data_IF_481278615125
#
_entry.id   IF_481278615125
#
_cell.length_a   1.000
_cell.length_b   1.000
_cell.length_c   1.000
_cell.angle_alpha   90.00
_cell.angle_beta   90.00
_cell.angle_gamma   90.00
#
_symmetry.space_group_name_H-M   'P 1'
#
loop_
_entity.id
_entity.type
_entity.pdbx_description
1 polymer ?
#
# COMPACT_ATOMS: atom_id res chain seq x y z
N UNK A 1 -5.39 12.68 -26.70
CA UNK A 1 -6.09 11.02 -26.42
C UNK A 1 -5.83 10.83 -25.37
N UNK A 2 -6.20 10.87 -23.81
CA UNK A 2 -6.21 10.74 -22.87
C UNK A 2 -6.38 8.66 -22.80
N UNK A 3 -5.74 7.66 -22.83
CA UNK A 3 -5.69 6.98 -22.38
C UNK A 3 -6.16 6.70 -20.83
N UNK A 4 -7.10 6.38 -20.60
CA UNK A 4 -7.69 5.94 -19.52
C UNK A 4 -6.92 5.08 -18.39
N UNK A 5 -6.53 5.46 -17.03
CA UNK A 5 -5.61 4.69 -16.31
C UNK A 5 -6.91 3.72 -15.85
N UNK A 6 -6.05 2.08 -16.32
CA UNK A 6 -7.22 1.14 -16.52
C UNK A 6 -7.61 0.74 -14.70
N UNK A 7 -8.39 0.05 -14.74
CA UNK A 7 -8.42 -0.28 -13.24
C UNK A 7 -7.70 -1.11 -13.20
N UNK A 8 -6.91 -1.19 -11.47
CA UNK A 8 -6.33 -2.57 -10.94
C UNK A 8 -6.56 -3.53 -11.34
N UNK A 9 -5.71 -4.58 -12.20
CA UNK A 9 -5.84 -6.00 -12.55
C UNK A 9 -5.24 -6.58 -11.52
N UNK A 10 -5.93 -7.66 -11.35
CA UNK A 10 -5.39 -8.58 -9.95
C UNK A 10 -5.21 -10.17 -10.66
N UNK A 11 -4.39 -11.05 -9.68
CA UNK A 11 -4.06 -12.22 -10.32
C UNK A 11 -4.89 -13.16 -9.78
N UNK A 12 -5.76 -13.08 -8.59
CA UNK A 12 -7.01 -13.84 -8.37
C UNK A 12 -7.58 -12.60 -8.04
N UNK A 13 -9.40 -13.09 -8.43
CA UNK A 13 -10.19 -12.00 -8.03
C UNK A 13 -11.18 -13.25 -7.77
N UNK A 14 -11.92 -13.08 -6.65
CA UNK A 14 -12.76 -14.06 -5.94
C UNK A 14 -13.73 -12.97 -5.34
N UNK A 15 -14.61 -13.56 -5.02
CA UNK A 15 -15.79 -13.38 -4.18
C UNK A 15 -16.82 -14.53 -3.80
N UNK A 16 -17.84 -13.93 -2.87
CA UNK A 16 -18.61 -15.39 -2.90
C UNK A 16 -20.62 -14.84 -2.70
N UNK A 17 -21.10 -15.41 -3.10
CA UNK A 17 -22.56 -15.22 -2.65
C UNK A 17 -22.59 -15.01 -1.35
N UNK A 18 -24.16 -15.18 -0.87
CA UNK A 18 -24.18 -14.68 0.65
C UNK A 18 -24.51 -16.07 1.51
N UNK A 19 -23.74 -15.44 2.84
CA UNK A 19 -23.41 -16.88 3.62
C UNK A 19 -22.71 -18.13 3.27
N UNK A 20 -21.87 -17.65 2.08
CA UNK A 20 -20.25 -18.48 1.67
C UNK A 20 -18.94 -18.18 2.20
N UNK A 21 -18.14 -19.18 2.19
CA UNK A 21 -16.51 -18.37 2.87
C UNK A 21 -15.98 -18.65 1.63
N UNK A 22 -14.72 -17.64 1.37
CA UNK A 22 -13.47 -18.25 0.25
C UNK A 22 -12.85 -18.23 0.91
N UNK A 23 -11.73 -19.02 0.76
CA UNK A 23 -10.39 -19.29 1.45
C UNK A 23 -9.02 -19.22 0.27
N UNK A 24 -7.66 -18.19 0.53
CA UNK A 24 -6.43 -18.47 -0.02
C UNK A 24 -5.45 -18.77 0.47
N UNK A 25 -5.52 -20.07 0.31
CA UNK A 25 -4.22 -20.47 1.29
C UNK A 25 -2.71 -21.10 0.30
N UNK A 26 -1.64 -20.95 0.85
CA UNK A 26 -0.55 -21.70 0.83
C UNK A 26 -0.23 -20.75 -1.02
N UNK A 27 -0.61 -19.56 -1.63
CA UNK A 27 -0.02 -19.23 -2.55
C UNK A 27 1.55 -18.32 -2.76
N UNK A 28 2.40 -18.39 -3.92
CA UNK A 28 2.96 -17.31 -3.93
C UNK A 28 2.85 -16.75 -5.34
N UNK A 29 2.70 -15.34 -5.69
CA UNK A 29 2.63 -14.77 -6.41
C UNK A 29 3.40 -13.58 -6.72
N UNK A 30 3.91 -13.83 -7.87
CA UNK A 30 4.80 -12.85 -8.35
C UNK A 30 5.19 -12.35 -9.17
N UNK A 31 4.48 -10.91 -9.48
CA UNK A 31 4.14 -10.13 -10.84
C UNK A 31 5.69 -9.68 -11.01
N UNK A 32 6.86 -9.76 -10.96
CA UNK A 32 8.27 -9.37 -11.19
C UNK A 32 8.56 -9.48 -13.25
N UNK A 33 7.54 -10.50 -14.01
CA UNK A 33 8.32 -10.44 -15.06
C UNK A 33 7.06 -10.05 -15.92
N UNK A 34 5.69 -9.71 -14.81
CA UNK A 34 4.58 -8.58 -15.78
C UNK A 34 4.49 -7.40 -15.40
N UNK A 35 5.87 -6.72 -14.92
CA UNK A 35 6.50 -5.60 -14.63
C UNK A 35 7.01 -5.12 -16.46
N UNK A 36 7.13 -4.00 -16.60
CA UNK A 36 8.01 -3.00 -17.40
C UNK A 36 8.77 -2.75 -16.98
N UNK A 37 9.97 -2.93 -17.12
CA UNK A 37 11.19 -2.66 -16.31
C UNK A 37 12.01 -1.25 -17.84
N UNK A 38 12.27 -0.65 -16.99
CA UNK A 38 12.62 0.74 -17.92
C UNK A 38 14.06 0.30 -18.77
N UNK A 39 15.12 -0.24 -18.07
CA UNK A 39 16.29 -1.03 -18.53
C UNK A 39 16.13 -2.75 -17.93
N UNK A 40 17.49 -3.69 -18.26
CA UNK A 40 17.74 -4.63 -18.10
C UNK A 40 18.17 -4.81 -16.62
N UNK A 41 18.34 -3.57 -16.07
CA UNK A 41 18.69 -3.76 -14.65
C UNK A 41 17.72 -3.74 -13.59
N UNK A 42 16.59 -3.55 -14.06
CA UNK A 42 15.26 -3.82 -13.61
C UNK A 42 14.89 -2.66 -12.30
N UNK A 43 15.33 -1.57 -12.50
CA UNK A 43 15.65 -0.96 -10.55
C UNK A 43 14.68 0.36 -10.73
N UNK A 44 13.66 0.10 -11.89
CA UNK A 44 12.31 0.83 -12.12
C UNK A 44 11.33 0.04 -13.02
N UNK A 45 10.12 0.96 -12.69
CA UNK A 45 9.14 0.17 -13.76
C UNK A 45 8.83 1.74 -14.62
N UNK A 46 8.23 1.32 -15.83
CA UNK A 46 7.23 2.00 -16.45
C UNK A 46 6.26 2.24 -15.97
N UNK A 47 5.48 3.42 -15.68
CA UNK A 47 3.72 3.40 -15.41
C UNK A 47 3.24 4.37 -17.15
N UNK A 48 3.98 4.48 -17.91
CA UNK A 48 3.52 5.34 -19.32
C UNK A 48 3.77 4.43 -20.69
N UNK A 49 2.91 4.25 -21.35
CA UNK A 49 3.89 4.03 -22.63
C UNK A 49 4.50 4.47 -23.02
N UNK A 50 5.68 3.92 -24.10
CA UNK A 50 5.91 4.53 -25.16
C UNK A 50 6.10 4.39 -26.75
N UNK A 51 4.59 4.22 -27.15
CA UNK A 51 5.07 3.85 -28.41
C UNK A 51 5.82 4.46 -29.60
N UNK A 52 6.74 5.52 -29.21
CA UNK A 52 7.06 5.28 -30.25
C UNK A 52 8.73 4.57 -29.84
N UNK A 53 8.59 4.11 -28.72
CA UNK A 53 10.31 2.77 -28.72
C UNK A 53 8.84 1.50 -28.48
N UNK A 54 7.86 1.07 -29.07
CA UNK A 54 7.04 -0.17 -28.71
C UNK A 54 7.13 -0.35 -27.15
N UNK A 55 7.15 0.32 -26.58
CA UNK A 55 7.19 -0.30 -24.95
C UNK A 55 5.96 0.02 -24.32
N UNK A 56 5.39 -0.80 -23.95
CA UNK A 56 4.17 -1.22 -22.96
C UNK A 56 4.21 -0.26 -21.43
N UNK A 57 2.97 0.30 -21.00
CA UNK A 57 3.17 0.61 -19.62
C UNK A 57 3.25 -1.01 -18.50
N UNK A 58 3.62 -0.68 -17.89
CA UNK A 58 3.51 -1.94 -16.24
C UNK A 58 1.79 -1.89 -16.25
N UNK A 59 1.65 -3.28 -16.46
CA UNK A 59 0.30 -3.16 -16.15
C UNK A 59 -0.34 -2.68 -14.88
N UNK A 60 -0.81 -2.14 -14.41
CA UNK A 60 -1.63 -1.92 -12.61
C UNK A 60 -2.68 -2.97 -12.18
N UNK A 61 -1.47 -3.79 -11.13
CA UNK A 61 -2.07 -5.22 -10.97
C UNK A 61 -1.28 -5.12 -9.75
N UNK A 62 -2.55 -5.90 -8.64
CA UNK A 62 -2.07 -6.62 -7.39
C UNK A 62 -2.12 -8.37 -7.68
N UNK A 63 -1.91 -8.41 -6.71
CA UNK A 63 -1.72 -10.06 -6.45
C UNK A 63 -2.99 -10.42 -6.44
N UNK A 64 -3.72 -9.64 -4.94
CA UNK A 64 -4.97 -10.85 -4.50
C UNK A 64 -6.69 -9.84 -4.24
N UNK A 65 -7.64 -10.41 -5.69
CA UNK A 65 -8.91 -9.36 -4.76
C UNK A 65 -9.63 -10.41 -4.47
N UNK A 66 -10.19 -9.53 -3.21
CA UNK A 66 -11.49 -10.36 -2.50
C UNK A 66 -12.50 -9.45 -2.40
N UNK A 67 -13.75 -9.34 -3.15
CA UNK A 67 -14.88 -9.17 -3.23
C UNK A 67 -15.98 -9.76 -2.24
N UNK A 68 -16.89 -9.52 -1.07
CA UNK A 68 -17.27 -10.05 -0.73
C UNK A 68 -18.81 -9.66 -0.72
N UNK A 69 -20.23 -10.49 -0.48
CA UNK A 69 -21.57 -10.28 -0.52
C UNK A 69 -21.95 -10.18 0.98
N UNK A 70 -23.14 -10.05 1.30
CA UNK A 70 -23.72 -9.64 2.98
C UNK A 70 -23.08 -11.37 2.86
N UNK A 71 -23.47 -11.24 4.42
CA UNK A 71 -22.63 -12.44 5.71
C UNK A 71 -21.78 -13.72 5.38
N UNK A 72 -20.64 -12.62 4.02
CA UNK A 72 -19.60 -13.55 3.34
C UNK A 72 -18.61 -14.03 4.26
N UNK A 73 -17.99 -15.09 4.20
CA UNK A 73 -16.40 -14.97 5.03
C UNK A 73 -15.08 -14.94 3.81
N UNK A 74 -14.26 -14.50 4.48
CA UNK A 74 -12.80 -14.71 3.68
C UNK A 74 -11.43 -14.54 4.43
N UNK A 75 -11.23 -16.15 4.12
CA UNK A 75 -9.79 -16.00 4.71
C UNK A 75 -8.51 -16.36 3.90
N UNK A 76 -7.66 -15.36 4.03
CA UNK A 76 -6.35 -15.12 3.04
C UNK A 76 -4.82 -15.33 3.73
N UNK A 77 -4.69 -16.07 3.25
CA UNK A 77 -3.59 -16.83 4.61
C UNK A 77 -2.12 -17.55 3.65
N UNK A 78 -0.91 -17.89 4.73
CA UNK A 78 0.04 -18.15 3.95
C UNK A 78 0.61 -18.05 2.29
N UNK A 79 -0.04 -16.59 2.42
CA UNK A 79 0.34 -16.52 1.08
C UNK A 79 1.73 -15.41 0.63
N UNK A 80 2.44 -15.40 -0.35
CA UNK A 80 3.40 -14.13 -0.53
C UNK A 80 2.98 -13.79 -1.54
N UNK A 81 3.17 -12.32 -1.70
CA UNK A 81 2.71 -11.30 -2.96
C UNK A 81 3.80 -10.56 -2.96
N UNK A 82 4.29 -10.19 -4.27
CA UNK A 82 5.46 -10.00 -4.04
C UNK A 82 5.06 -9.26 -5.87
N UNK A 83 6.37 -7.85 -5.97
CA UNK A 83 6.43 -7.56 -7.18
C UNK A 83 5.59 -7.02 -7.40
N UNK A 84 4.45 -6.09 -7.09
CA UNK A 84 3.53 -6.32 -7.71
C UNK A 84 3.59 -4.18 -7.80
N UNK A 85 2.27 -3.80 -8.83
CA UNK A 85 2.38 -2.49 -9.20
C UNK A 85 1.01 -2.01 -9.14
N UNK A 86 0.41 -2.38 -8.18
CA UNK A 86 -1.19 -1.49 -8.12
C UNK A 86 -1.20 -0.47 -7.73
N UNK A 87 -2.39 0.38 -7.99
CA UNK A 87 -2.71 1.60 -7.43
C UNK A 87 -3.91 1.37 -6.31
N UNK A 88 -4.12 0.70 -6.02
CA UNK A 88 -4.68 0.18 -4.87
C UNK A 88 -3.57 -0.71 -4.01
N UNK A 89 -4.42 -1.76 -3.49
CA UNK A 89 -3.93 -2.79 -2.02
C UNK A 89 -3.13 -4.26 -3.29
N UNK A 90 -1.91 -4.26 -2.70
CA UNK A 90 -1.41 -5.79 -3.04
C UNK A 90 -2.23 -7.03 -2.67
N UNK A 91 -2.83 -6.75 -1.80
CA UNK A 91 -3.78 -7.36 -1.29
C UNK A 91 -4.78 -6.41 -1.24
N UNK A 92 -6.23 -6.46 -1.90
CA UNK A 92 -7.61 -5.69 -1.89
C UNK A 92 -8.39 -6.06 -1.81
N UNK A 93 -9.38 -5.70 -0.70
CA UNK A 93 -10.61 -6.40 -0.64
C UNK A 93 -11.71 -5.43 -0.11
N UNK A 94 -12.58 -5.86 -0.30
CA UNK A 94 -14.49 -5.68 -0.14
C UNK A 94 -14.87 -6.29 0.68
N UNK A 95 -15.36 -5.79 1.95
CA UNK A 95 -16.46 -6.61 2.50
C UNK A 95 -17.69 -6.27 2.49
N UNK A 96 -18.74 -6.90 1.66
CA UNK A 96 -19.88 -6.92 1.76
C UNK A 96 -20.77 -6.78 3.61
N UNK A 97 -22.08 -6.20 3.45
CA UNK A 97 -22.96 -6.15 4.65
C UNK A 97 -22.40 -7.76 5.29
N UNK A 98 -22.38 -7.27 6.95
CA UNK A 98 -21.53 -8.30 7.96
C UNK A 98 -20.88 -9.34 7.60
N UNK A 99 -19.77 -8.96 6.74
CA UNK A 99 -18.78 -9.66 6.13
C UNK A 99 -17.72 -10.00 7.25
N UNK A 100 -17.13 -10.56 6.98
CA UNK A 100 -15.79 -11.06 7.96
C UNK A 100 -14.54 -11.48 7.09
N UNK A 101 -13.75 -10.51 7.21
CA UNK A 101 -12.34 -11.05 6.57
C UNK A 101 -11.07 -11.59 7.29
N UNK A 102 -10.53 -12.40 7.49
CA UNK A 102 -9.27 -12.73 8.11
C UNK A 102 -8.26 -12.61 6.60
N UNK A 103 -7.61 -11.78 7.41
CA UNK A 103 -5.74 -11.94 6.58
C UNK A 103 -4.79 -12.34 7.11
N UNK A 104 -4.62 -13.47 7.23
CA UNK A 104 -3.41 -13.52 8.17
C UNK A 104 -2.26 -13.82 7.79
N UNK A 105 -0.85 -13.77 7.99
CA UNK A 105 0.29 -15.09 7.85
C UNK A 105 0.22 -14.94 6.55
N UNK A 106 1.05 -13.67 5.86
CA UNK A 106 1.06 -13.46 4.61
C UNK A 106 2.25 -12.79 4.65
N UNK A 107 3.43 -12.94 3.77
CA UNK A 107 4.47 -12.21 3.39
C UNK A 107 4.03 -11.35 2.24
N UNK A 108 3.99 -9.36 2.07
CA UNK A 108 3.68 -8.71 1.44
C UNK A 108 4.67 -7.69 0.99
N UNK A 109 5.37 -8.23 0.29
CA UNK A 109 6.60 -7.87 -0.10
C UNK A 109 7.42 -7.07 -1.41
N UNK A 110 7.49 -5.34 -1.82
CA UNK A 110 8.26 -5.15 -2.60
C UNK A 110 6.74 -4.52 -3.91
N UNK A 111 5.61 -4.24 -3.37
CA UNK A 111 4.24 -3.49 -3.95
C UNK A 111 5.04 -2.34 -3.95
N UNK A 112 4.02 -0.94 -5.19
CA UNK A 112 3.45 -0.23 -5.10
C UNK A 112 2.00 -0.21 -4.62
N UNK A 113 1.74 1.48 -4.07
CA UNK A 113 0.40 1.27 -3.66
C UNK A 113 0.18 0.92 -2.43
N UNK A 114 -0.76 -0.28 -1.76
CA UNK A 114 -0.79 -0.72 -0.09
C UNK A 114 -0.67 -2.00 -0.35
N UNK A 115 0.19 -2.18 1.10
CA UNK A 115 0.38 -3.53 1.05
C UNK A 115 -0.79 -4.55 1.15
N UNK A 116 -1.71 -4.03 1.98
CA UNK A 116 -3.43 -4.10 2.68
C UNK A 116 -4.01 -3.35 1.97
N UNK A 117 -4.99 -3.11 1.47
CA UNK A 117 -6.18 -2.23 1.58
C UNK A 117 -7.53 -2.92 1.84
N UNK A 118 -8.17 -3.04 3.03
CA UNK A 118 -9.10 -2.99 3.43
C UNK A 118 -10.48 -1.96 3.28
N UNK A 119 -11.29 -2.18 2.21
CA UNK A 119 -12.42 -1.73 1.54
C UNK A 119 -13.33 -1.81 1.96
N UNK A 120 -14.81 -1.22 2.28
CA UNK A 120 -16.51 -1.82 2.25
C UNK A 120 -16.45 -1.39 1.08
N UNK A 121 -17.77 -2.98 0.42
CA UNK A 121 -18.91 -2.75 -0.22
C UNK A 121 -20.32 -2.23 0.58
N UNK A 122 -20.05 -1.94 1.10
CA UNK A 122 -21.70 -1.83 1.83
C UNK A 122 -21.67 -0.10 2.92
N UNK A 123 -22.35 0.44 2.39
CA UNK A 123 -22.16 2.14 3.04
C UNK A 123 -23.69 2.16 3.52
N UNK A 124 -23.91 1.35 5.09
CA UNK A 124 -25.17 1.42 5.64
C UNK A 124 -25.41 3.03 6.35
N UNK A 125 -26.42 3.82 6.68
CA UNK A 125 -26.98 5.01 7.01
C UNK A 125 -27.31 4.76 8.49
N UNK A 126 -27.50 3.54 9.17
CA UNK A 126 -27.36 3.44 10.42
C UNK A 126 -26.44 2.94 11.06
N UNK A 127 -24.97 3.00 10.69
CA UNK A 127 -23.95 2.32 10.65
C UNK A 127 -23.93 0.70 11.18
N UNK A 128 -25.31 -0.19 11.09
CA UNK A 128 -25.08 -1.21 11.08
C UNK A 128 -24.90 -2.32 10.06
N UNK A 129 -24.37 -3.51 10.39
CA UNK A 129 -23.72 -4.36 9.48
C UNK A 129 -22.68 -4.23 8.88
N UNK A 130 -21.88 -3.31 9.13
CA UNK A 130 -20.46 -3.10 8.64
C UNK A 130 -19.24 -4.29 8.62
N UNK A 131 -18.87 -4.39 7.05
CA UNK A 131 -17.88 -5.68 7.58
C UNK A 131 -17.10 -5.58 8.64
N UNK A 132 -16.27 -6.70 8.81
CA UNK A 132 -15.19 -6.73 10.18
C UNK A 132 -13.82 -7.07 9.52
N UNK A 133 -12.65 -6.82 9.89
CA UNK A 133 -11.60 -7.17 9.55
C UNK A 133 -10.68 -7.43 10.88
N UNK A 134 -10.03 -8.66 10.45
CA UNK A 134 -8.41 -9.74 11.19
C UNK A 134 -7.75 -9.45 10.41
N UNK A 135 -6.69 -8.16 10.94
CA UNK A 135 -5.54 -8.44 9.89
C UNK A 135 -4.69 -8.78 10.99
N UNK A 136 -3.63 -10.06 10.90
CA UNK A 136 -3.13 -10.59 11.82
C UNK A 136 -2.04 -11.08 11.38
N UNK A 137 -0.77 -10.79 12.20
CA UNK A 137 0.71 -12.10 12.09
C UNK A 137 1.38 -11.71 10.41
N UNK A 138 0.89 -10.44 10.01
CA UNK A 138 0.90 -10.21 8.34
C UNK A 138 2.99 -10.16 8.55
N UNK A 139 3.54 -10.33 7.53
CA UNK A 139 4.78 -9.29 7.48
C UNK A 139 5.05 -8.31 5.74
N UNK A 140 4.31 -7.49 6.21
CA UNK A 140 4.48 -6.16 4.95
C UNK A 140 6.13 -5.15 4.96
N UNK A 141 6.15 -5.19 3.60
CA UNK A 141 7.45 -4.53 3.46
C UNK A 141 7.70 -3.98 2.12
N UNK A 142 8.64 -2.91 2.53
CA UNK A 142 8.94 -2.08 0.88
C UNK A 142 7.39 -2.00 0.17
N UNK A 143 6.72 -1.39 0.96
CA UNK A 143 5.74 -1.01 0.11
C UNK A 143 6.11 0.83 -0.64
N UNK A 144 5.96 0.49 -1.53
CA UNK A 144 6.09 2.24 -2.58
C UNK A 144 5.21 2.93 -2.86
N UNK A 145 5.31 4.39 -2.83
CA UNK A 145 4.43 5.01 -3.79
C UNK A 145 3.51 4.68 -5.15
N UNK A 146 2.55 5.22 -5.31
CA UNK A 146 1.95 4.58 -6.22
C UNK A 146 3.11 5.34 -8.01
N UNK A 147 3.68 6.11 -7.64
CA UNK A 147 4.35 6.95 -8.59
C UNK A 147 5.65 7.67 -7.97
N UNK A 148 6.44 8.27 -8.31
CA UNK A 148 7.82 9.30 -7.69
C UNK A 148 7.28 10.37 -6.99
N UNK A 149 6.21 10.83 -7.57
CA UNK A 149 5.62 12.44 -6.86
C UNK A 149 3.89 11.78 -6.53
N UNK A 150 3.66 11.07 -6.25
CA UNK A 150 2.21 10.48 -5.96
C UNK A 150 2.22 11.08 -4.88
N UNK A 151 0.77 11.59 -4.14
CA UNK A 151 0.56 11.78 -2.94
C UNK A 151 -0.08 10.62 -2.03
N UNK A 152 -0.36 9.11 -2.88
CA UNK A 152 -0.54 8.45 -2.71
C UNK A 152 -0.56 6.64 -2.63
N UNK A 153 -0.17 5.91 -2.04
CA UNK A 153 0.37 4.74 -2.04
C UNK A 153 1.43 4.90 -1.01
N UNK A 154 1.59 3.61 -1.16
CA UNK A 154 3.29 3.34 -0.15
C UNK A 154 2.87 3.15 1.70
N UNK A 155 1.67 2.61 2.04
CA UNK A 155 1.54 2.21 3.33
C UNK A 155 1.35 0.45 3.47
N UNK A 156 1.75 0.32 5.12
CA UNK A 156 1.37 -1.43 4.95
C UNK A 156 0.10 -1.61 4.59
N UNK A 157 -0.63 -1.15 5.53
CA UNK A 157 -1.99 -1.34 5.78
C UNK A 157 -2.63 -0.06 5.84
N UNK A 158 -3.71 -0.56 4.77
CA UNK A 158 -5.03 1.19 4.59
C UNK A 158 -6.47 0.40 4.90
N UNK A 159 -7.09 1.70 5.09
CA UNK A 159 -8.35 1.17 5.69
C UNK A 159 -9.17 2.44 5.67
N UNK A 160 -10.55 1.91 5.41
CA UNK A 160 -11.84 2.65 4.37
C UNK A 160 -12.50 3.13 5.38
N UNK A 161 -13.86 3.96 5.50
CA UNK A 161 -14.17 4.56 6.58
C UNK A 161 -15.18 3.71 7.14
N UNK A 162 -15.95 2.77 6.57
CA UNK A 162 -16.87 1.92 6.62
C UNK A 162 -16.65 0.77 6.94
N UNK A 163 -15.83 0.41 7.89
CA UNK A 163 -15.26 -0.79 8.19
C UNK A 163 -14.89 -0.98 10.04
N UNK A 164 -15.01 -2.49 10.51
CA UNK A 164 -14.44 -2.66 11.64
C UNK A 164 -13.35 -3.08 11.56
N UNK A 165 -11.75 -2.80 12.16
CA UNK A 165 -10.86 -3.24 11.97
C UNK A 165 -10.14 -3.92 13.62
N UNK A 166 -8.98 -4.63 13.24
CA UNK A 166 -8.39 -5.40 14.14
C UNK A 166 -6.98 -5.88 13.59
N UNK A 167 -5.75 -4.68 13.90
CA UNK A 167 -4.09 -5.13 13.47
C UNK A 167 -3.48 -5.22 14.23
N UNK A 168 -3.08 -6.41 14.06
CA UNK A 168 -2.45 -7.29 15.59
C UNK A 168 -1.71 -7.95 15.01
N UNK A 169 -0.12 -7.95 16.17
CA UNK A 169 0.73 -8.86 15.66
C UNK A 169 1.60 -9.02 14.48
N UNK A 170 1.52 -7.97 13.39
CA UNK A 170 1.82 -7.88 11.93
C UNK A 170 3.59 -7.12 12.35
N UNK A 171 4.24 -7.17 11.15
CA UNK A 171 5.64 -6.45 10.99
C UNK A 171 5.32 -5.52 9.68
N UNK A 172 5.36 -3.98 10.14
CA UNK A 172 5.12 -3.50 9.19
C UNK A 172 6.00 -2.73 8.86
N UNK A 173 6.83 -2.35 7.59
CA UNK A 173 8.19 -1.93 7.59
C UNK A 173 8.66 -1.26 6.01
N UNK A 174 9.32 0.01 6.05
CA UNK A 174 10.53 0.05 5.29
C UNK A 174 9.46 0.41 4.12
N UNK A 175 8.23 1.15 4.44
CA UNK A 175 7.40 1.54 3.56
C UNK A 175 7.53 3.19 3.79
N UNK A 176 7.35 3.90 2.03
CA UNK A 176 7.43 4.92 1.31
C UNK A 176 6.72 6.06 2.57
N UNK A 177 5.34 5.32 2.51
CA UNK A 177 4.55 6.12 3.39
C UNK A 177 4.90 5.84 5.00
N UNK A 178 3.89 4.96 5.82
CA UNK A 178 3.36 4.56 6.74
C UNK A 178 3.01 3.36 6.60
N UNK A 179 2.84 2.77 7.95
CA UNK A 179 2.90 1.54 8.54
C UNK A 179 0.87 1.11 8.26
N UNK A 180 0.30 2.19 9.12
CA UNK A 180 -1.11 2.18 8.73
C UNK A 180 -1.52 3.60 8.72
N UNK A 181 -2.48 3.36 7.73
CA UNK A 181 -3.38 4.89 7.29
C UNK A 181 -4.84 4.46 7.40
N UNK A 182 -5.23 4.98 8.54
CA UNK A 182 -6.49 5.23 8.89
C UNK A 182 -7.19 6.60 8.75
N UNK A 183 -6.43 7.59 7.96
CA UNK A 183 -7.20 8.52 7.51
C UNK A 183 -8.61 9.03 7.42
N UNK A 184 -9.28 7.74 6.91
CA UNK A 184 -10.72 7.95 6.58
C UNK A 184 -11.14 7.96 7.85
N UNK A 185 -10.48 6.99 9.11
CA UNK A 185 -11.21 7.71 10.37
C UNK A 185 -12.84 6.10 10.35
N UNK A 186 -11.97 5.05 10.33
CA UNK A 186 -12.44 3.88 10.28
C UNK A 186 -13.60 3.42 11.69
N UNK A 187 -14.81 3.18 11.39
CA UNK A 187 -15.84 3.08 12.86
C UNK A 187 -15.19 2.39 13.94
N UNK A 188 -14.61 1.51 13.93
CA UNK A 188 -13.80 0.87 14.97
C UNK A 188 -12.24 0.32 14.64
N UNK A 189 -11.45 0.70 15.85
CA UNK A 189 -10.06 -0.02 15.27
C UNK A 189 -9.36 0.00 16.62
N UNK A 190 -8.87 -1.53 16.68
CA UNK A 190 -7.63 -2.04 17.40
C UNK A 190 -6.61 -2.28 16.91
N UNK A 191 -5.73 -1.25 17.42
CA UNK A 191 -4.03 -1.67 16.60
C UNK A 191 -3.46 -2.18 17.93
N UNK A 192 -2.56 -3.18 17.85
CA UNK A 192 -1.91 -3.97 19.26
C UNK A 192 -0.75 -5.15 18.73
N UNK A 193 0.12 -4.99 19.30
CA UNK A 193 1.26 -5.83 19.48
C UNK A 193 1.94 -5.72 18.07
N UNK A 194 1.91 -4.92 17.55
CA UNK A 194 2.61 -4.66 16.00
C UNK A 194 4.21 -4.05 16.15
N UNK A 195 5.23 -4.66 15.53
CA UNK A 195 6.24 -4.29 15.02
C UNK A 195 6.32 -3.32 14.02
N UNK A 196 6.80 -2.27 14.11
CA UNK A 196 6.96 -1.42 12.76
C UNK A 196 7.89 -0.59 13.37
N UNK A 197 8.95 -0.28 11.82
CA UNK A 197 10.42 -0.03 11.76
C UNK A 197 10.62 1.08 10.16
N UNK A 198 10.88 1.56 10.34
CA UNK A 198 11.94 2.50 9.27
C UNK A 198 10.66 3.11 8.38
N UNK A 199 9.41 3.28 8.26
CA UNK A 199 8.54 3.77 7.94
C UNK A 199 9.04 5.30 7.21
N UNK A 200 9.08 5.77 6.41
CA UNK A 200 9.25 7.51 6.13
C UNK A 200 8.65 8.30 6.55
N UNK A 201 7.26 8.38 6.37
CA UNK A 201 6.87 9.56 7.04
C UNK A 201 6.11 9.33 8.34
N UNK A 202 5.38 8.36 8.45
CA UNK A 202 4.63 8.12 9.67
C UNK A 202 4.46 6.44 9.99
N UNK A 203 3.94 6.09 11.62
CA UNK A 203 3.67 4.89 12.01
C UNK A 203 1.95 4.62 11.67
N UNK A 204 1.80 5.72 12.23
CA UNK A 204 0.04 5.26 12.16
C UNK A 204 -0.23 7.13 11.50
N UNK A 205 -1.29 7.20 11.15
CA UNK A 205 -2.31 8.09 10.34
C UNK A 205 -3.34 7.85 11.08
N UNK A 206 -4.14 8.87 11.54
CA UNK A 206 -5.37 9.19 11.67
C UNK A 206 -5.92 10.90 11.07
N UNK A 207 -6.51 10.70 10.08
CA UNK A 207 -7.09 12.19 9.46
C UNK A 207 -5.86 12.21 9.02
N UNK A 208 -5.26 13.81 9.14
CA UNK A 208 -4.24 14.36 8.85
C UNK A 208 -2.83 14.31 9.70
N UNK A 209 -2.86 13.89 11.17
CA UNK A 209 -1.99 13.60 12.13
C UNK A 209 -1.30 12.29 11.90
N UNK A 210 -0.06 12.51 11.90
CA UNK A 210 1.17 11.35 11.62
C UNK A 210 1.40 11.40 12.90
N UNK A 211 1.39 10.29 13.34
CA UNK A 211 1.82 9.79 14.34
C UNK A 211 2.94 8.14 14.37
N UNK A 212 3.70 8.62 15.27
CA UNK A 212 4.70 7.24 15.85
C UNK A 212 4.11 6.16 16.92
N UNK A 213 4.58 5.17 16.40
CA UNK A 213 3.54 3.99 16.88
C UNK A 213 3.49 3.91 18.55
N UNK A 214 4.50 4.29 19.07
CA UNK A 214 4.46 4.44 20.63
C UNK A 214 3.61 5.47 21.08
N UNK A 215 3.38 6.62 20.51
CA UNK A 215 2.28 7.70 21.06
C UNK A 215 0.54 7.18 20.53
N UNK A 216 0.57 6.18 20.12
CA UNK A 216 -0.90 6.10 19.45
C UNK A 216 -1.78 5.55 20.45
N UNK A 217 -1.61 5.35 21.81
CA UNK A 217 -1.93 4.93 22.95
C UNK A 217 -2.66 6.28 23.64
N UNK A 218 -1.71 7.72 23.58
CA UNK A 218 -2.11 8.66 24.08
C UNK A 218 -2.51 9.27 23.34
N UNK A 219 -2.48 9.38 21.93
CA UNK A 219 -2.83 10.41 20.81
C UNK A 219 -3.81 10.06 19.81
N UNK A 220 -5.02 9.20 19.85
CA UNK A 220 -5.26 8.62 18.96
C UNK A 220 -6.77 8.80 19.58
N UNK A 221 -7.64 9.56 18.71
CA UNK A 221 -8.92 9.42 19.08
C UNK A 221 -10.06 8.44 18.88
N UNK A 222 -10.17 7.85 17.88
CA UNK A 222 -10.41 6.64 17.46
C UNK A 222 -9.98 5.08 18.08
N UNK A 223 -8.40 5.06 18.29
CA UNK A 223 -8.10 3.81 18.97
C UNK A 223 -8.69 3.63 20.30
N UNK A 224 -9.14 1.91 20.57
CA UNK A 224 -9.61 1.72 22.02
C UNK A 224 -8.91 1.20 22.85
N UNK A 225 -8.98 1.13 23.88
CA UNK A 225 -8.26 1.22 25.06
C UNK A 225 -7.68 -0.49 24.51
N UNK A 226 -7.56 -1.57 24.27
CA UNK A 226 -7.47 -2.91 23.62
C UNK A 226 -6.11 -2.13 22.80
N UNK A 227 -5.67 -1.30 22.49
CA UNK A 227 -4.66 -1.13 21.12
C UNK A 227 -3.37 -0.87 22.15
N UNK A 228 -2.84 -1.54 22.69
CA UNK A 228 -1.37 -1.51 23.33
C UNK A 228 -0.47 -2.41 22.51
N UNK A 229 0.86 -2.46 23.26
CA UNK A 229 1.64 -3.36 23.07
C UNK A 229 2.55 -3.13 21.77
N UNK A 230 2.32 -2.33 20.87
CA UNK A 230 2.90 -2.15 19.49
C UNK A 230 4.39 -1.32 19.75
N UNK A 231 5.14 -2.02 18.96
CA UNK A 231 7.01 -1.52 19.38
C UNK A 231 7.40 -0.93 17.88
N UNK A 232 8.33 -0.26 18.64
CA UNK A 232 8.89 0.07 17.21
C UNK A 232 10.46 -0.09 17.69
N UNK A 233 11.71 -0.85 17.06
CA UNK A 233 13.19 -0.52 17.12
C UNK A 233 13.97 -0.99 15.69
N UNK A 234 15.08 -1.52 15.59
CA UNK A 234 16.07 -1.53 15.00
C UNK A 234 15.33 -2.64 14.54
N UNK A 235 15.57 -3.01 13.11
CA UNK A 235 15.23 -4.33 12.86
C UNK A 235 16.55 -4.69 11.31
N UNK A 236 16.91 -6.29 11.45
CA UNK A 236 17.80 -6.49 10.34
C UNK A 236 16.96 -7.13 9.43
N UNK A 237 16.53 -6.80 8.12
CA UNK A 237 15.74 -7.43 7.30
C UNK A 237 16.46 -8.28 6.14
N UNK A 238 16.51 -9.84 6.29
CA UNK A 238 17.19 -10.64 5.17
C UNK A 238 16.76 -10.50 3.82
N UNK A 239 16.75 -9.20 3.25
CA UNK A 239 16.58 -9.04 1.89
C UNK A 239 17.66 -9.24 1.37
N UNK A 240 19.35 -9.55 1.61
CA UNK A 240 20.00 -9.99 0.42
C UNK A 240 20.76 -8.56 0.57
N UNK A 241 21.99 -8.64 0.33
CA UNK A 241 22.58 -7.21 0.28
C UNK A 241 22.40 -6.46 -1.22
N UNK A 242 22.29 -7.37 -2.17
CA UNK A 242 21.61 -6.77 -3.51
C UNK A 242 20.68 -5.70 -3.57
N UNK A 243 20.17 -6.35 -2.94
CA UNK A 243 18.38 -5.77 -2.67
C UNK A 243 18.54 -4.42 -1.69
N UNK A 244 19.20 -4.68 -0.73
CA UNK A 244 19.47 -3.41 -0.20
C UNK A 244 20.70 -2.70 -0.51
N UNK A 245 21.15 -2.72 -1.17
CA UNK A 245 22.08 -2.01 -1.76
C UNK A 245 21.52 -0.76 -2.84
N UNK A 246 20.43 -1.76 -3.72
CA UNK A 246 19.20 -0.97 -4.16
C UNK A 246 18.51 -0.36 -3.59
N UNK A 247 17.25 -0.57 -2.33
CA UNK A 247 17.09 -0.12 -1.66
C UNK A 247 17.26 1.25 -1.25
N UNK A 248 19.10 0.99 -0.92
CA UNK A 248 19.54 2.30 0.11
C UNK A 248 20.01 3.49 -0.89
N UNK A 249 20.12 3.26 -2.16
CA UNK A 249 21.02 3.83 -3.07
C UNK A 249 19.36 4.59 -4.13
N UNK A 250 18.48 4.14 -3.56
CA UNK A 250 17.40 5.12 -4.30
C UNK A 250 17.20 6.20 -4.39
N UNK A 251 17.06 7.41 -4.77
CA UNK A 251 16.78 8.70 -5.65
C UNK A 251 15.47 9.16 -5.22
N UNK A 252 15.64 10.41 -4.49
CA UNK A 252 13.96 10.80 -3.82
C UNK A 252 13.88 11.87 -4.20
N UNK A 253 11.92 11.62 -4.82
CA UNK A 253 11.95 13.01 -5.79
C UNK A 253 10.54 13.56 -5.14
N UNK A 254 10.86 14.67 -4.26
CA UNK A 254 9.62 14.97 -3.90
C UNK A 254 9.12 16.32 -4.58
N UNK A 255 7.54 16.15 -4.33
CA UNK A 255 6.16 17.00 -5.18
C UNK A 255 6.63 18.58 -4.92
N UNK A 256 6.98 18.59 -3.78
CA UNK A 256 7.58 20.22 -3.32
C UNK A 256 9.35 20.78 -4.60
N UNK A 257 9.61 19.83 -4.65
CA UNK A 257 11.41 19.78 -5.19
C UNK A 257 10.88 19.51 -6.89
N UNK A 258 9.80 19.36 -7.45
CA UNK A 258 9.10 19.22 -8.70
C UNK A 258 8.39 20.54 -8.85
N UNK A 259 7.72 21.03 -8.27
CA UNK A 259 6.83 21.70 -7.74
C UNK A 259 7.71 23.29 -8.09
N UNK A 260 9.05 23.31 -7.35
CA UNK A 260 9.36 24.66 -7.06
C UNK A 260 10.39 24.84 -8.15
N UNK A 261 10.65 23.42 -8.93
CA UNK A 261 11.04 23.28 -10.39
C UNK A 261 10.21 23.62 -11.51
N UNK A 262 9.01 23.78 -11.52
CA UNK A 262 8.29 24.09 -12.27
C UNK A 262 8.64 25.55 -12.50
N UNK A 263 9.05 26.05 -14.13
CA UNK A 263 9.17 27.26 -15.16
C UNK A 263 7.34 27.77 -14.84
N UNK A 264 7.01 29.13 -14.46
CA UNK A 264 5.89 29.51 -14.45
C UNK A 264 6.22 30.02 -15.94
N UNK A 265 5.44 29.99 -16.90
CA UNK A 265 5.56 30.32 -18.37
C UNK A 265 4.91 31.90 -18.52
N UNK A 266 5.70 33.03 -18.60
CA UNK A 266 5.43 34.32 -18.55
C UNK A 266 4.76 34.40 -19.89
N UNK A 267 3.22 33.57 -19.96
CA UNK A 267 2.55 34.10 -20.64
C UNK A 267 1.55 35.14 -20.66
N UNK A 268 0.27 35.80 -21.71
CA UNK A 268 0.08 36.81 -21.14
C UNK A 268 -1.00 36.24 -20.51
N UNK A 269 -1.49 35.47 -20.30
CA UNK A 269 -2.60 34.90 -19.19
C UNK A 269 -2.40 35.13 -17.84
N UNK A 270 -0.57 34.68 -17.42
CA UNK A 270 0.11 35.01 -16.17
C UNK A 270 0.24 36.48 -16.26
N UNK A 271 0.32 37.29 -16.85
CA UNK A 271 0.55 38.30 -16.71
C UNK A 271 -0.69 38.82 -16.78
N UNK A 272 -1.81 38.89 -16.73
CA UNK A 272 -3.03 39.86 -16.37
C UNK A 272 -3.14 38.81 -14.82
N UNK A 273 -3.13 37.84 -14.91
CA UNK A 273 -3.54 37.05 -12.93
C UNK A 273 -2.67 38.19 -12.41
N UNK A 274 -1.01 37.72 -12.81
CA UNK A 274 -0.15 39.14 -11.99
C UNK A 274 -0.54 40.50 -11.38
N UNK A 275 -1.09 40.94 -12.51
CA UNK A 275 -1.76 42.54 -12.53
C UNK A 275 -3.13 42.87 -11.83
N UNK A 276 -4.00 41.42 -11.56
CA UNK A 276 -4.98 41.63 -10.68
C UNK A 276 -5.13 40.73 -9.48
N UNK A 277 -3.64 40.38 -9.00
CA UNK A 277 -3.40 40.05 -8.00
C UNK A 277 -3.92 38.25 -7.65
N UNK A 278 -4.32 37.71 -8.26
CA UNK A 278 -4.48 35.93 -8.48
C UNK A 278 -3.49 35.42 -8.57
N UNK A 279 -3.72 34.49 -7.99
CA UNK A 279 -2.63 33.00 -8.28
C UNK A 279 -2.08 32.93 -9.25
N UNK A 280 -0.97 32.86 -9.92
CA UNK A 280 -0.61 32.14 -11.26
C UNK A 280 -0.75 30.54 -11.47
N UNK A 281 -0.32 30.37 -12.96
CA UNK A 281 -1.15 29.72 -13.06
C UNK A 281 0.00 28.87 -13.64
N UNK A 282 0.75 28.06 -12.73
CA UNK A 282 2.09 26.57 -13.09
C UNK A 282 1.68 25.72 -14.39
N UNK A 283 2.87 25.98 -15.20
CA UNK A 283 2.84 24.87 -16.49
C UNK A 283 2.52 23.26 -15.70
N UNK A 284 1.95 22.50 -16.04
CA UNK A 284 1.98 21.14 -15.82
C UNK A 284 2.78 20.17 -16.32
N UNK A 285 3.82 20.18 -15.21
CA UNK A 285 4.83 19.38 -15.07
C UNK A 285 4.80 18.24 -15.62
N UNK A 286 4.90 17.54 -16.54
CA UNK A 286 4.61 16.32 -17.54
C UNK A 286 6.13 15.41 -16.91
N UNK A 287 6.63 15.36 -16.38
CA UNK A 287 7.65 14.79 -15.92
C UNK A 287 6.96 12.78 -15.70
N UNK A 288 7.77 12.46 -16.76
CA UNK A 288 7.41 11.03 -16.73
C UNK A 288 8.49 10.67 -15.57
N UNK A 289 8.14 10.29 -14.56
CA UNK A 289 8.48 9.91 -13.19
C UNK A 289 8.21 8.37 -13.13
N UNK A 290 9.59 8.00 -13.80
CA UNK A 290 9.72 6.69 -13.28
C UNK A 290 9.99 6.36 -11.67
N UNK A 291 9.00 4.93 -11.26
CA UNK A 291 8.90 4.13 -10.09
C UNK A 291 9.80 3.13 -9.31
N UNK A 292 10.23 3.76 -8.89
CA UNK A 292 11.21 3.01 -7.84
C UNK A 292 10.87 1.42 -7.48
N UNK A 293 9.76 0.88 -8.43
CA UNK A 293 9.66 -0.87 -7.63
C UNK A 293 10.67 -1.48 -8.21
N UNK A 294 12.04 -1.64 -7.69
CA UNK A 294 13.07 -2.54 -8.37
C UNK A 294 12.57 -3.94 -8.02
N UNK A 295 13.14 -4.79 -9.16
CA UNK A 295 13.15 -5.90 -9.22
C UNK A 295 13.59 -6.86 -7.57
N UNK A 296 12.75 -7.62 -7.01
CA UNK A 296 13.28 -8.63 -5.84
C UNK A 296 12.90 -9.75 -6.20
N UNK A 297 14.38 -10.70 -6.24
CA UNK A 297 14.31 -11.84 -6.57
C UNK A 297 13.78 -12.84 -5.83
N UNK A 298 12.78 -13.65 -6.15
CA UNK A 298 12.24 -15.07 -5.37
C UNK A 298 12.91 -15.77 -4.06
N UNK A 299 14.37 -15.93 -4.07
CA UNK A 299 14.97 -16.05 -3.50
C UNK A 299 15.37 -15.03 -2.15
N UNK A 300 15.40 -14.01 -2.50
CA UNK A 300 15.13 -12.66 -1.60
C UNK A 300 14.47 -12.48 -0.86
N UNK A 301 12.90 -12.61 -1.62
CA UNK A 301 12.05 -13.11 -1.10
C UNK A 301 11.44 -13.79 0.25
N UNK A 302 12.19 -15.31 -0.33
CA UNK A 302 12.39 -16.52 0.86
C UNK A 302 12.84 -16.14 1.64
N UNK A 303 14.06 -15.83 1.78
CA UNK A 303 14.53 -15.65 2.73
C UNK A 303 14.24 -14.63 4.40
N UNK A 304 13.34 -13.83 4.06
CA UNK A 304 12.12 -13.28 4.25
C UNK A 304 11.47 -13.70 4.90
N UNK A 305 10.47 -14.67 4.38
CA UNK A 305 9.50 -15.32 4.51
C UNK A 305 10.02 -16.44 5.37
N UNK A 306 11.31 -16.65 5.75
CA UNK A 306 11.92 -17.46 6.71
C UNK A 306 12.47 -17.02 7.65
N UNK A 307 12.53 -15.80 7.39
CA UNK A 307 13.03 -14.55 9.22
C UNK A 307 12.12 -14.72 10.21
N UNK A 308 12.27 -15.27 11.05
CA UNK A 308 11.87 -14.58 12.44
C UNK A 308 12.07 -13.17 12.81
N UNK A 309 10.87 -12.88 12.77
CA UNK A 309 10.74 -11.75 13.75
C UNK A 309 9.89 -11.74 15.32
N UNK A 310 10.57 -12.32 16.33
CA UNK A 310 9.78 -13.38 17.18
C UNK A 310 8.47 -13.46 16.82
N UNK A 311 7.93 -12.75 18.08
CA UNK A 311 6.24 -13.27 18.16
C UNK A 311 5.34 -12.69 16.75
N UNK A 312 5.62 -11.33 16.25
CA UNK A 312 5.10 -10.78 15.50
C UNK A 312 5.27 -11.17 13.93
N UNK A 313 4.50 -11.04 13.01
CA UNK A 313 4.99 -11.18 11.86
C UNK A 313 4.55 -12.42 11.36
N UNK A 314 4.42 -12.85 9.89
CA UNK A 314 4.35 -14.17 8.88
C UNK A 314 5.45 -15.07 9.61
N UNK A 315 5.23 -16.07 9.64
CA UNK A 315 5.94 -17.39 10.06
C UNK A 315 5.63 -19.02 9.04
N UNK A 316 6.53 -18.64 8.26
CA UNK A 316 6.51 -19.87 7.20
C UNK A 316 4.88 -19.78 6.34
N UNK A 317 5.08 -18.28 5.60
CA UNK A 317 3.89 -17.78 5.01
C UNK A 317 4.09 -19.19 3.88
#
# INVERSE_FOLDING_TARGET
VDQMAGSTQYRLILGCDAGKRVVVDGLIIDNGDRNHYDTDKQLKIRRRANPAKNKNATPESGGIKIKLGTDCQATVKNNVVMNTAPTGGAIATWGGKNSTLTIENNLIINNTGEGIYAMTAFHPRDGQGLPSYEIKNNTILFSWKHDAIATYGGNGVKLDSEVIANITGNVLGFNDYGAIDNIKKCKKLTVSKNLVFGNRLYDYREFNTAMKIDAIEDESDILNEKSSGNVSKLVKVNVGPRFAAIYAGRKEISRAKVDAAAKVSNSGANQLRGILGLPLQASAVKMDADVWLARLNLDEAMAVAQQSFGEFGAKKP
#
